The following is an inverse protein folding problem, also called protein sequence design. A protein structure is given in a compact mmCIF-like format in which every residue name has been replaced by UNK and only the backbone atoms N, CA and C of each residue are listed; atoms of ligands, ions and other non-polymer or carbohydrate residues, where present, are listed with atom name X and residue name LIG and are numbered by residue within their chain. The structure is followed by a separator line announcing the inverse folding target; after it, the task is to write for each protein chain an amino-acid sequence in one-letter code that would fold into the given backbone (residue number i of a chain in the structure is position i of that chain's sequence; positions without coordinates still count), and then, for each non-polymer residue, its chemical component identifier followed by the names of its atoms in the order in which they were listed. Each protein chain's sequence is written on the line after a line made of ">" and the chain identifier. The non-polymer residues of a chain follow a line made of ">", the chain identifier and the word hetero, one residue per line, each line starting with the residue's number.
data_IF_429114613533
#
_entry.id   IF_429114613533
#
_cell.length_a   1.000
_cell.length_b   1.000
_cell.length_c   1.000
_cell.angle_alpha   90.00
_cell.angle_beta   90.00
_cell.angle_gamma   90.00
#
_symmetry.space_group_name_H-M   'P 1'
#
loop_
_entity.id
_entity.type
_entity.pdbx_description
1 polymer ?
#
# COMPACT_ATOMS: atom_id res chain seq x y z
N UNK A 1 32.59 -8.78 22.75
CA UNK A 1 31.73 -8.64 23.30
C UNK A 1 30.54 -7.66 22.17
N UNK A 2 29.88 -7.82 21.52
CA UNK A 2 29.50 -6.70 20.89
C UNK A 2 28.18 -6.53 21.27
N UNK A 3 28.52 -4.79 21.07
CA UNK A 3 27.16 -4.56 22.19
C UNK A 3 25.99 -4.88 21.57
N UNK A 4 25.38 -5.58 21.65
CA UNK A 4 23.78 -6.29 21.29
C UNK A 4 23.10 -5.50 21.46
N UNK A 5 22.93 -4.22 21.74
CA UNK A 5 22.05 -3.44 21.61
C UNK A 5 20.80 -2.94 20.67
N UNK A 6 19.82 -3.73 20.44
CA UNK A 6 19.18 -4.05 19.19
C UNK A 6 18.88 -2.34 18.48
N UNK A 7 18.80 -1.85 17.02
CA UNK A 7 18.45 -0.58 16.45
C UNK A 7 16.81 0.14 16.89
N UNK A 8 16.86 1.40 16.90
CA UNK A 8 15.72 1.74 16.58
C UNK A 8 14.27 0.88 15.94
N UNK A 9 14.62 0.53 15.19
CA UNK A 9 13.90 -0.46 14.38
C UNK A 9 13.72 -1.45 15.12
N UNK A 10 14.30 -2.74 16.26
CA UNK A 10 14.16 -3.82 16.91
C UNK A 10 13.40 -3.28 17.92
N UNK A 11 14.25 -2.11 18.67
CA UNK A 11 13.25 -1.80 19.57
C UNK A 11 11.44 -1.49 19.81
N UNK A 12 11.21 -0.70 18.49
CA UNK A 12 9.63 -0.67 18.36
C UNK A 12 9.52 -1.63 18.05
N UNK A 13 9.88 -2.84 17.66
CA UNK A 13 9.49 -4.04 17.45
C UNK A 13 8.79 -5.00 18.55
N UNK A 14 10.29 -5.47 19.49
CA UNK A 14 10.15 -5.66 21.03
C UNK A 14 9.23 -4.96 22.15
N UNK A 15 9.12 -3.50 21.58
CA UNK A 15 7.83 -3.22 22.43
C UNK A 15 6.66 -3.29 22.29
N UNK A 16 6.43 -3.56 21.23
CA UNK A 16 4.34 -4.06 20.31
C UNK A 16 4.73 -5.42 20.49
N UNK A 17 5.37 -6.13 20.52
CA UNK A 17 4.95 -7.21 21.12
C UNK A 17 5.04 -7.57 22.72
N UNK A 18 5.38 -7.03 23.38
CA UNK A 18 5.32 -7.07 24.96
C UNK A 18 3.85 -6.35 24.75
N UNK A 19 3.23 -5.27 24.12
CA UNK A 19 2.07 -4.89 24.30
C UNK A 19 1.03 -5.49 23.57
N UNK A 20 1.08 -6.40 23.01
CA UNK A 20 0.55 -7.47 22.78
C UNK A 20 0.27 -8.28 23.33
N UNK A 21 1.45 -8.87 24.13
CA UNK A 21 1.47 -9.82 25.56
C UNK A 21 0.90 -9.29 26.65
N UNK A 22 0.84 -8.15 26.95
CA UNK A 22 0.02 -7.45 28.00
C UNK A 22 -0.84 -7.33 27.75
N UNK A 23 -1.71 -7.06 26.26
CA UNK A 23 -3.22 -6.47 26.49
C UNK A 23 -4.12 -7.26 27.33
N UNK A 24 -4.99 -6.50 27.57
CA UNK A 24 -5.76 -7.47 29.02
C UNK A 24 -6.70 -8.13 28.10
N UNK A 25 -7.60 -8.21 26.73
CA UNK A 25 -8.11 -8.74 26.24
C UNK A 25 -7.58 -9.70 25.22
N UNK A 26 -8.11 -11.25 25.10
CA UNK A 26 -7.50 -11.70 23.66
C UNK A 26 -7.62 -11.44 22.63
N UNK A 27 -6.68 -11.61 22.08
CA UNK A 27 -5.92 -11.50 20.31
C UNK A 27 -4.76 -12.16 19.94
N UNK A 28 -5.30 -12.35 18.70
CA UNK A 28 -4.14 -13.04 18.11
C UNK A 28 -3.26 -12.86 16.99
N UNK A 29 -2.21 -12.56 16.85
CA UNK A 29 -1.91 -12.26 16.02
C UNK A 29 -0.97 -13.26 14.99
N UNK A 30 -0.27 -13.29 13.93
CA UNK A 30 0.48 -13.92 12.71
C UNK A 30 2.10 -13.56 13.43
N UNK A 31 3.09 -14.08 13.87
CA UNK A 31 4.35 -13.47 14.50
C UNK A 31 4.91 -12.76 13.45
N UNK A 32 4.39 -12.84 12.00
CA UNK A 32 5.30 -12.39 11.09
C UNK A 32 4.58 -11.06 10.49
N UNK A 33 4.05 -10.80 11.25
CA UNK A 33 2.60 -9.47 11.04
C UNK A 33 3.22 -8.11 11.83
N UNK A 34 4.09 -8.52 13.15
CA UNK A 34 4.75 -7.49 13.88
C UNK A 34 5.79 -7.05 13.17
N UNK A 35 6.98 -7.13 12.84
CA UNK A 35 7.48 -6.65 11.95
C UNK A 35 7.20 -5.50 10.97
N UNK A 36 5.93 -5.77 9.74
CA UNK A 36 5.25 -5.26 9.39
C UNK A 36 4.33 -3.68 9.83
N UNK A 37 3.72 -4.13 11.40
CA UNK A 37 3.00 -3.21 12.00
C UNK A 37 3.98 -1.92 12.15
N UNK A 38 5.18 -2.71 13.22
CA UNK A 38 6.34 -1.40 13.34
C UNK A 38 7.16 -0.99 12.39
N UNK A 39 7.17 -1.47 11.51
CA UNK A 39 7.87 -0.93 10.00
C UNK A 39 6.82 0.44 9.75
N UNK A 40 5.17 0.03 9.31
CA UNK A 40 4.31 0.87 8.96
C UNK A 40 4.02 1.67 10.21
N UNK A 41 3.69 1.52 11.41
CA UNK A 41 2.60 2.27 12.11
C UNK A 41 4.31 2.73 13.40
N UNK A 42 5.20 2.82 13.66
CA UNK A 42 6.10 3.28 14.51
C UNK A 42 5.89 4.74 14.17
N UNK A 43 6.21 5.29 13.00
CA UNK A 43 5.65 6.76 12.54
C UNK A 43 5.10 7.46 13.50
N UNK A 44 3.81 6.88 13.97
CA UNK A 44 2.82 7.27 14.71
C UNK A 44 2.93 7.59 15.91
N UNK A 45 3.73 6.58 16.46
CA UNK A 45 4.29 6.55 18.04
C UNK A 45 4.23 7.72 18.64
N UNK A 46 3.48 8.29 19.84
CA UNK A 46 3.53 9.13 20.36
C UNK A 46 2.84 10.65 19.95
N UNK A 47 2.21 10.27 19.00
CA UNK A 47 1.69 11.21 17.86
C UNK A 47 0.18 11.34 17.99
N UNK A 48 -0.23 12.70 18.05
CA UNK A 48 -2.33 12.52 17.70
C UNK A 48 -1.78 11.99 15.85
N UNK A 49 -2.86 10.52 16.01
CA UNK A 49 -3.31 10.04 14.85
C UNK A 49 -4.42 9.57 15.21
N UNK A 50 -5.38 9.06 14.05
CA UNK A 50 -6.30 8.46 13.98
C UNK A 50 -6.35 7.06 13.17
N UNK A 51 -6.52 6.12 13.71
CA UNK A 51 -6.08 4.62 13.55
C UNK A 51 -7.51 3.89 13.37
N UNK A 52 -7.91 3.28 12.46
CA UNK A 52 -9.05 2.70 12.05
C UNK A 52 -8.73 1.10 12.06
N UNK A 53 -9.58 0.15 13.01
CA UNK A 53 -9.26 -1.15 12.64
C UNK A 53 -10.71 -1.61 13.03
N UNK A 54 -10.70 -2.55 11.31
CA UNK A 54 -11.78 -3.26 11.32
C UNK A 54 -11.76 -4.85 11.74
N UNK A 55 -12.81 -5.58 12.20
CA UNK A 55 -12.33 -6.61 12.54
C UNK A 55 -11.96 -6.72 13.87
N UNK A 56 -12.90 -6.69 15.24
CA UNK A 56 -12.54 -5.83 16.61
C UNK A 56 -12.65 -7.58 17.01
N UNK A 57 -13.20 -8.58 16.70
CA UNK A 57 -14.15 -9.48 18.06
C UNK A 57 -13.67 -9.10 19.31
N UNK A 58 -13.02 -10.00 20.28
CA UNK A 58 -12.17 -9.52 21.56
C UNK A 58 -12.13 -8.57 21.95
N UNK A 59 -11.56 -7.31 20.96
CA UNK A 59 -10.81 -6.20 21.06
C UNK A 59 -9.44 -6.23 21.67
N UNK A 60 -9.02 -6.96 21.47
CA UNK A 60 -7.34 -7.01 22.54
C UNK A 60 -6.58 -6.50 21.20
N UNK A 61 -6.82 -6.44 20.28
CA UNK A 61 -6.00 -5.53 19.13
C UNK A 61 -6.12 -4.23 19.75
N UNK A 62 -7.34 -3.41 19.91
CA UNK A 62 -7.57 -2.26 20.11
C UNK A 62 -6.93 -1.91 21.28
N UNK A 63 -6.74 -2.68 22.06
CA UNK A 63 -6.18 -2.27 23.67
C UNK A 63 -4.81 -2.15 23.63
N UNK A 64 -4.33 -3.04 22.54
CA UNK A 64 -2.26 -3.29 21.95
C UNK A 64 -2.48 -1.90 21.05
N UNK A 65 -3.11 -1.26 20.55
CA UNK A 65 -2.76 0.12 19.88
C UNK A 65 -2.87 0.97 20.36
N UNK A 66 -3.94 1.05 21.43
CA UNK A 66 -3.62 2.03 22.06
C UNK A 66 -2.35 2.43 22.98
N UNK A 67 -2.56 1.63 23.71
CA UNK A 67 -0.59 1.55 24.75
C UNK A 67 0.49 1.61 23.29
N UNK A 68 0.80 1.32 22.64
CA UNK A 68 1.52 0.94 21.74
C UNK A 68 1.71 2.46 21.10
N UNK A 69 0.72 2.87 20.50
CA UNK A 69 0.56 4.22 19.31
C UNK A 69 0.50 5.33 20.85
N UNK A 70 -0.08 5.26 21.88
CA UNK A 70 0.37 6.08 22.87
C UNK A 70 -0.50 6.95 23.15
N UNK A 71 -1.21 7.69 23.74
CA UNK A 71 -2.78 8.29 24.57
C UNK A 71 -3.22 9.58 23.40
N UNK A 72 -2.49 9.59 22.66
CA UNK A 72 -2.99 11.02 21.72
C UNK A 72 -3.59 9.95 20.35
N UNK A 73 -3.34 9.00 20.32
CA UNK A 73 -4.47 7.84 19.06
C UNK A 73 -5.92 8.02 19.59
N UNK A 74 -5.68 8.24 18.26
CA UNK A 74 -8.03 8.23 18.37
C UNK A 74 -7.75 6.53 17.77
N UNK A 75 -8.51 5.50 18.40
CA UNK A 75 -8.17 4.36 18.07
C UNK A 75 -9.91 4.12 17.51
N UNK A 76 -10.12 3.70 16.63
CA UNK A 76 -11.56 3.48 16.42
C UNK A 76 -11.53 2.39 16.21
N UNK A 77 -12.81 1.18 16.50
CA UNK A 77 -13.03 -0.19 15.70
C UNK A 77 -14.40 -0.05 14.83
N UNK A 78 -14.17 -0.62 14.03
CA UNK A 78 -15.17 -1.09 13.06
C UNK A 78 -15.68 -3.32 13.30
N UNK A 79 -16.55 -3.22 13.46
CA UNK A 79 -16.99 -4.70 13.05
C UNK A 79 -18.58 -4.95 13.17
N UNK A 80 -18.85 -6.08 12.59
CA UNK A 80 -20.24 -6.53 12.34
C UNK A 80 -20.80 -7.06 13.29
N UNK A 81 -20.69 -7.27 14.11
CA UNK A 81 -21.09 -8.22 15.76
C UNK A 81 -21.15 -6.50 16.43
N UNK A 82 -22.80 -6.56 16.76
CA UNK A 82 -23.35 -5.90 17.49
C UNK A 82 -22.72 -5.44 18.82
N UNK A 83 -22.70 -6.77 19.56
CA UNK A 83 -21.50 -6.77 20.79
C UNK A 83 -20.51 -6.20 20.82
N UNK A 84 -19.72 -5.74 20.02
CA UNK A 84 -18.46 -4.92 19.97
C UNK A 84 -18.81 -3.83 20.38
N UNK A 85 -20.15 -3.00 20.17
CA UNK A 85 -20.19 -2.24 21.29
C UNK A 85 -19.82 -2.18 22.82
N UNK A 86 -19.60 -3.19 23.54
CA UNK A 86 -19.06 -2.82 24.80
C UNK A 86 -17.89 -2.88 25.24
N UNK A 87 -17.44 -1.94 24.10
CA UNK A 87 -15.72 -2.04 24.14
C UNK A 87 -15.74 -0.65 24.01
N UNK A 88 -17.08 0.43 23.73
CA UNK A 88 -17.67 1.81 24.30
C UNK A 88 -16.67 1.91 26.35
N UNK A 89 -17.51 0.81 26.71
CA UNK A 89 -17.12 1.20 28.48
C UNK A 89 -15.50 0.80 28.69
N UNK A 90 -15.02 1.23 27.76
CA UNK A 90 -13.59 0.84 28.11
C UNK A 90 -13.17 2.28 27.12
N UNK A 91 -14.13 2.85 26.48
CA UNK A 91 -13.51 4.15 25.99
C UNK A 91 -13.23 4.47 24.44
N UNK A 92 -13.34 3.18 23.44
CA UNK A 92 -13.26 3.16 22.21
C UNK A 92 -14.75 3.47 21.68
N UNK A 93 -14.39 4.51 20.46
CA UNK A 93 -14.84 4.54 19.13
C UNK A 93 -15.47 3.58 18.40
N UNK A 94 -16.60 2.75 18.45
CA UNK A 94 -16.65 1.55 17.76
C UNK A 94 -18.24 1.88 17.08
N UNK A 95 -17.68 1.69 14.99
CA UNK A 95 -19.00 1.56 14.63
C UNK A 95 -19.55 0.03 14.17
N UNK A 96 -20.68 0.10 14.05
CA UNK A 96 -21.05 -1.66 13.55
C UNK A 96 -21.72 -1.33 12.28
N UNK A 97 -20.97 -2.38 11.71
CA UNK A 97 -21.68 -2.64 10.31
C UNK A 97 -20.86 -3.47 9.25
N UNK A 98 -21.08 -3.48 8.55
CA UNK A 98 -20.78 -4.61 7.11
C UNK A 98 -19.56 -4.18 6.49
N UNK A 99 -18.49 -4.66 6.18
CA UNK A 99 -17.28 -3.79 5.69
C UNK A 99 -17.36 -4.51 4.02
N UNK A 100 -17.73 -4.87 3.98
CA UNK A 100 -18.80 -5.54 2.47
C UNK A 100 -19.16 -4.67 1.94
N UNK A 101 -19.99 -3.60 2.69
CA UNK A 101 -21.40 -2.90 2.35
C UNK A 101 -20.30 -1.00 2.01
N UNK A 102 -20.12 -0.86 0.64
CA UNK A 102 -19.22 0.34 0.16
C UNK A 102 -20.47 1.58 1.20
N UNK A 103 -21.57 1.71 0.91
CA UNK A 103 -22.80 2.62 2.05
C UNK A 103 -22.23 2.90 2.99
N UNK A 104 -21.92 1.78 4.02
CA UNK A 104 -21.84 1.83 4.96
C UNK A 104 -19.90 2.35 5.59
N UNK A 105 -19.23 1.98 4.49
CA UNK A 105 -18.16 3.06 4.24
C UNK A 105 -18.01 4.88 4.18
N UNK A 106 -18.48 4.71 3.10
CA UNK A 106 -18.96 6.72 2.88
C UNK A 106 -19.46 6.91 4.07
N UNK A 107 -20.88 6.86 4.53
CA UNK A 107 -21.24 7.19 5.95
C UNK A 107 -20.58 7.67 7.00
N UNK A 108 -19.45 6.01 7.26
CA UNK A 108 -18.88 5.96 8.47
C UNK A 108 -17.36 7.05 8.12
N UNK A 109 -16.89 7.23 6.74
CA UNK A 109 -15.52 8.15 6.86
C UNK A 109 -16.17 9.32 7.00
N UNK A 110 -17.16 9.64 6.16
CA UNK A 110 -18.12 10.84 6.47
C UNK A 110 -17.74 11.92 8.15
N UNK A 111 -18.26 10.38 9.02
CA UNK A 111 -18.21 11.08 10.13
C UNK A 111 -17.07 10.83 10.93
N UNK A 112 -16.30 10.52 10.40
CA UNK A 112 -14.78 10.29 11.18
C UNK A 112 -13.57 11.06 10.57
N UNK A 113 -13.56 11.46 9.33
CA UNK A 113 -13.11 12.88 8.94
C UNK A 113 -11.83 12.24 8.31
N UNK A 114 -10.86 13.07 8.62
CA UNK A 114 -9.37 12.20 7.94
C UNK A 114 -8.92 11.20 8.90
N UNK A 115 -7.85 10.11 8.54
CA UNK A 115 -7.60 9.68 8.95
C UNK A 115 -5.71 9.15 8.85
N UNK A 116 -5.55 8.68 10.09
CA UNK A 116 -3.89 8.38 9.11
C UNK A 116 -3.50 6.71 8.72
N UNK A 117 -4.28 6.05 9.66
CA UNK A 117 -4.32 4.36 9.30
C UNK A 117 -5.41 3.72 9.48
N UNK A 118 -5.96 2.88 8.10
CA UNK A 118 -7.12 1.88 7.88
C UNK A 118 -6.18 0.68 8.21
N UNK A 119 -6.34 -0.44 9.08
CA UNK A 119 -6.15 -1.53 8.99
C UNK A 119 -7.47 -2.61 8.80
N UNK A 120 -7.82 -3.21 7.63
CA UNK A 120 -8.39 -4.44 7.54
C UNK A 120 -7.76 -5.95 8.12
N UNK A 121 -8.30 -6.06 9.20
CA UNK A 121 -8.22 -7.08 9.95
C UNK A 121 -9.73 -8.23 10.16
N UNK A 122 -10.95 -7.83 9.53
CA UNK A 122 -12.18 -8.19 9.22
C UNK A 122 -12.47 -9.70 8.64
N UNK A 123 -13.47 -10.09 7.92
CA UNK A 123 -13.64 -10.87 7.38
C UNK A 123 -12.97 -11.98 6.46
N UNK A 124 -11.94 -11.01 5.75
CA UNK A 124 -11.11 -11.59 5.13
C UNK A 124 -11.60 -12.09 3.43
N UNK A 125 -12.96 -11.51 3.32
CA UNK A 125 -13.20 -12.20 2.17
C UNK A 125 -12.53 -11.62 0.85
N UNK A 126 -12.26 -12.11 -0.45
CA UNK A 126 -11.60 -10.57 -0.99
C UNK A 126 -12.73 -10.05 -1.27
N UNK A 127 -14.12 -10.05 -1.43
CA UNK A 127 -14.66 -8.84 -1.60
C UNK A 127 -14.86 -7.74 -1.09
N UNK A 128 -14.75 -7.68 0.23
CA UNK A 128 -14.94 -7.41 1.70
C UNK A 128 -13.32 -6.60 1.56
N UNK A 129 -12.20 -7.19 1.97
CA UNK A 129 -11.02 -6.54 1.49
C UNK A 129 -11.14 -5.11 0.45
N UNK A 130 -11.87 -5.70 -0.73
CA UNK A 130 -11.62 -4.89 -1.50
C UNK A 130 -12.50 -3.59 -1.62
N UNK A 131 -13.75 -3.64 -0.98
CA UNK A 131 -14.16 -2.78 -0.82
C UNK A 131 -13.88 -1.83 0.07
N UNK A 132 -13.37 -2.62 1.25
CA UNK A 132 -12.61 -1.77 2.39
C UNK A 132 -10.93 -0.81 1.52
N UNK A 133 -10.84 -1.45 0.93
CA UNK A 133 -9.72 -0.47 0.61
C UNK A 133 -10.58 0.50 -0.55
N UNK A 134 -10.96 -0.11 -1.78
CA UNK A 134 -10.84 1.11 -2.51
C UNK A 134 -12.15 1.85 -2.20
N UNK A 135 -13.04 2.24 -0.67
CA UNK A 135 -13.50 3.00 -0.35
C UNK A 135 -12.36 3.85 0.39
N UNK A 136 -11.27 2.74 1.37
CA UNK A 136 -10.20 3.97 2.07
C UNK A 136 -9.92 4.76 1.58
N UNK A 137 -9.37 4.21 0.28
CA UNK A 137 -8.28 5.08 -0.87
C UNK A 137 -9.45 6.53 -1.37
N UNK A 138 -10.52 5.78 -1.94
CA UNK A 138 -11.53 7.13 -1.69
C UNK A 138 -11.84 8.36 -0.99
N UNK A 139 -11.71 7.94 0.06
CA UNK A 139 -11.49 8.72 1.36
C UNK A 139 -10.55 9.37 1.99
N UNK A 140 -8.96 8.59 1.48
CA UNK A 140 -7.83 9.33 1.82
C UNK A 140 -7.57 10.41 1.20
N UNK A 141 -7.53 11.80 2.18
CA UNK A 141 -6.83 13.23 1.75
C UNK A 141 -6.19 13.91 1.84
N UNK A 142 -5.02 12.75 2.74
CA UNK A 142 -3.92 13.59 2.92
C UNK A 142 -2.95 12.18 2.62
N UNK A 143 -2.00 12.46 3.32
CA UNK A 143 -1.14 10.96 3.82
C UNK A 143 -1.41 10.31 5.14
N UNK A 144 -1.61 9.15 4.42
CA UNK A 144 -1.96 7.68 5.31
C UNK A 144 -1.67 6.49 4.67
N UNK A 145 -2.23 5.13 5.07
CA UNK A 145 -2.03 3.93 5.48
C UNK A 145 -3.20 3.33 4.84
N UNK A 146 -3.40 2.58 4.18
CA UNK A 146 -4.36 1.31 4.12
C UNK A 146 -3.88 -0.13 4.09
N UNK A 147 -3.99 -0.74 4.94
CA UNK A 147 -3.23 -2.03 5.66
C UNK A 147 -4.26 -2.59 5.53
N UNK A 148 -4.05 -4.16 4.63
CA UNK A 148 -4.94 -5.44 4.66
C UNK A 148 -4.23 -6.49 5.26
N UNK A 149 -4.74 -7.26 6.09
CA UNK A 149 -4.04 -8.28 7.11
C UNK A 149 -4.69 -10.11 6.27
N UNK A 150 -4.29 -10.95 6.34
CA UNK A 150 -4.36 -12.23 6.22
C UNK A 150 -4.68 -12.33 4.49
N UNK A 151 -4.07 -11.49 3.80
CA UNK A 151 -4.42 -11.60 2.13
C UNK A 151 -3.98 -12.66 1.60
N UNK A 152 -3.55 -13.96 2.42
CA UNK A 152 -3.11 -15.21 2.32
C UNK A 152 -4.64 -15.85 1.59
N UNK A 153 -5.55 -15.15 2.27
CA UNK A 153 -7.23 -15.83 2.13
C UNK A 153 -7.42 -16.05 0.38
N UNK A 154 -6.57 -15.12 -0.13
CA UNK A 154 -6.50 -15.10 -1.51
C UNK A 154 -6.11 -16.40 -2.51
N UNK A 155 -5.53 -17.25 -1.76
CA UNK A 155 -4.97 -18.83 -1.78
C UNK A 155 -6.10 -20.06 -1.48
N UNK A 156 -7.03 -19.17 -0.67
CA UNK A 156 -7.92 -20.46 0.47
C UNK A 156 -9.15 -20.97 -0.47
N UNK A 157 -9.33 -22.16 -0.66
CA UNK A 157 -10.56 -22.81 -1.19
C UNK A 157 -12.07 -21.81 -0.98
N UNK A 158 -12.34 -21.96 0.23
CA UNK A 158 -13.27 -21.38 1.01
C UNK A 158 -13.64 -19.79 0.40
N UNK A 159 -12.34 -18.91 0.61
CA UNK A 159 -12.55 -17.51 0.48
C UNK A 159 -12.08 -17.26 -1.09
N UNK A 160 -12.02 -18.35 -1.90
CA UNK A 160 -11.73 -18.32 -3.30
C UNK A 160 -12.70 -18.58 -3.94
N UNK A 161 -14.35 -18.19 -3.96
CA UNK A 161 -15.77 -18.69 -4.41
C UNK A 161 -15.73 -17.83 -5.86
N UNK A 162 -14.85 -17.06 -5.99
CA UNK A 162 -15.11 -15.68 -7.27
C UNK A 162 -13.45 -16.01 -7.92
N UNK A 163 -12.44 -17.28 -8.00
CA UNK A 163 -11.74 -17.99 -8.75
C UNK A 163 -10.53 -16.65 -8.92
N UNK A 164 -10.43 -16.09 -9.55
CA UNK A 164 -9.53 -15.39 -9.66
C UNK A 164 -9.25 -13.80 -9.87
N UNK A 165 -10.46 -13.44 -9.69
CA UNK A 165 -10.72 -12.18 -9.15
C UNK A 165 -10.24 -11.78 -7.61
N UNK A 166 -9.38 -12.02 -6.62
CA UNK A 166 -9.16 -12.24 -5.75
C UNK A 166 -8.40 -10.71 -5.03
N UNK A 167 -8.35 -10.65 -3.38
CA UNK A 167 -7.53 -9.42 -3.50
C UNK A 167 -6.33 -9.05 -3.57
N UNK A 168 -5.39 -10.56 -3.63
CA UNK A 168 -3.92 -10.32 -4.27
C UNK A 168 -4.26 -10.25 -5.24
N UNK A 169 -4.88 -10.14 -6.35
CA UNK A 169 -4.82 -9.99 -7.95
C UNK A 169 -5.03 -8.29 -8.07
N UNK A 170 -6.35 -7.99 -7.10
CA UNK A 170 -6.39 -6.61 -7.17
C UNK A 170 -5.00 -5.63 -6.63
N UNK A 171 -4.63 -5.85 -5.79
CA UNK A 171 -3.09 -5.50 -5.66
C UNK A 171 -2.36 -5.82 -6.51
N UNK A 172 -2.11 -6.94 -7.11
CA UNK A 172 -1.06 -6.70 -8.11
C UNK A 172 -1.44 -5.76 -9.33
N UNK A 173 -2.47 -5.81 -10.06
CA UNK A 173 -2.75 -5.07 -10.51
C UNK A 173 -2.87 -3.34 -10.61
N UNK A 174 -2.79 -3.28 -8.90
CA UNK A 174 -2.18 -1.64 -8.62
C UNK A 174 -1.20 -1.63 -9.11
N UNK A 175 -0.10 -2.67 -8.94
CA UNK A 175 1.60 -2.04 -9.70
C UNK A 175 1.18 -1.57 -11.22
N UNK A 176 0.24 -2.21 -11.93
CA UNK A 176 0.74 -1.78 -13.39
C UNK A 176 -0.29 -0.42 -13.92
N UNK A 177 -1.06 -0.19 -12.75
CA UNK A 177 -1.32 1.29 -12.81
C UNK A 177 -0.57 2.42 -12.26
N UNK A 178 0.14 2.18 -11.36
CA UNK A 178 0.87 2.70 -11.01
C UNK A 178 2.51 2.96 -11.69
N UNK A 179 2.85 2.07 -12.72
CA UNK A 179 4.00 2.00 -13.85
C UNK A 179 3.15 2.94 -14.89
N UNK A 180 1.44 2.33 -14.89
CA UNK A 180 1.05 3.42 -15.87
C UNK A 180 1.08 4.89 -15.95
N UNK A 181 1.41 5.40 -15.12
CA UNK A 181 1.52 6.85 -14.66
C UNK A 181 2.56 7.32 -15.80
N UNK A 182 3.57 6.16 -16.40
CA UNK A 182 4.73 6.87 -16.52
C UNK A 182 4.51 6.68 -18.63
N UNK A 183 3.34 6.34 -18.88
CA UNK A 183 2.52 6.21 -20.26
C UNK A 183 2.66 7.38 -20.99
N UNK A 184 1.86 8.86 -20.53
CA UNK A 184 2.12 9.77 -21.59
C UNK A 184 3.73 10.23 -21.91
N UNK A 185 4.57 9.57 -21.20
CA UNK A 185 6.35 9.71 -21.90
C UNK A 185 6.46 9.22 -22.92
N UNK A 186 5.97 8.08 -23.39
CA UNK A 186 5.99 7.06 -24.53
C UNK A 186 4.70 6.82 -24.93
N UNK A 187 3.74 7.40 -25.33
CA UNK A 187 2.81 6.92 -25.84
C UNK A 187 2.15 5.72 -27.20
N UNK A 188 3.44 6.11 -27.73
CA UNK A 188 3.54 5.10 -29.47
C UNK A 188 3.42 3.91 -28.51
N UNK A 189 4.69 3.60 -27.14
CA UNK A 189 4.96 2.38 -26.53
C UNK A 189 4.84 1.53 -25.76
N UNK A 190 3.63 2.21 -25.22
CA UNK A 190 3.18 1.32 -24.40
C UNK A 190 1.35 0.82 -24.51
N UNK A 191 1.15 -0.45 -23.96
CA UNK A 191 -0.38 -0.31 -24.71
C UNK A 191 -1.36 0.48 -24.23
N UNK A 192 -2.42 0.58 -24.87
CA UNK A 192 -3.66 1.41 -24.31
C UNK A 192 -4.68 0.92 -23.52
N UNK A 193 -4.42 0.34 -22.02
CA UNK A 193 -5.37 -0.61 -21.61
C UNK A 193 -5.03 -0.36 -20.32
N UNK A 194 -5.46 0.70 -19.58
CA UNK A 194 -6.07 1.08 -18.23
C UNK A 194 -7.32 1.79 -18.37
N UNK A 195 -8.06 1.83 -17.68
CA UNK A 195 -9.41 1.93 -17.08
C UNK A 195 -9.23 3.63 -16.73
N UNK A 196 -9.76 4.28 -17.02
CA UNK A 196 -9.43 5.65 -16.54
C UNK A 196 -10.40 6.00 -15.24
N UNK A 197 -11.57 5.17 -14.88
CA UNK A 197 -11.96 5.01 -13.50
C UNK A 197 -10.72 4.80 -12.68
N UNK A 198 -10.26 3.38 -12.82
CA UNK A 198 -9.16 3.10 -11.70
C UNK A 198 -7.88 3.66 -11.54
N UNK A 199 -7.27 4.74 -12.89
CA UNK A 199 -6.51 4.96 -12.73
C UNK A 199 -6.68 6.89 -11.47
N UNK A 200 -7.91 7.25 -12.04
CA UNK A 200 -8.13 8.25 -10.88
C UNK A 200 -8.49 7.70 -9.62
N UNK A 201 -9.16 6.65 -9.54
CA UNK A 201 -9.23 6.19 -7.75
C UNK A 201 -8.01 5.75 -7.53
N UNK A 202 -7.03 5.74 -8.46
CA UNK A 202 -5.92 5.08 -7.43
C UNK A 202 -4.66 6.14 -7.72
N UNK A 203 -5.20 7.88 -8.93
CA UNK A 203 -4.16 8.67 -8.40
C UNK A 203 -3.34 9.05 -7.44
N UNK A 204 -4.03 9.31 -5.87
CA UNK A 204 -3.02 9.67 -4.76
C UNK A 204 -2.30 8.71 -3.71
N UNK A 205 -2.31 7.34 -4.42
CA UNK A 205 -1.26 5.68 -4.42
C UNK A 205 -0.14 6.19 -4.30
N UNK A 206 0.67 6.24 -3.71
CA UNK A 206 2.15 6.64 -3.69
C UNK A 206 3.20 5.19 -4.68
N UNK A 207 2.58 4.54 -3.35
CA UNK A 207 3.51 3.41 -3.32
C UNK A 207 2.67 1.74 -2.56
N UNK A 208 2.68 0.73 -3.17
CA UNK A 208 2.13 -0.28 -2.97
C UNK A 208 3.63 -1.34 -2.12
N UNK A 209 3.44 -1.88 -0.70
CA UNK A 209 3.98 -2.95 -0.16
C UNK A 209 3.81 -3.93 0.42
N UNK A 210 4.17 -5.06 -0.06
CA UNK A 210 3.49 -6.21 0.72
C UNK A 210 4.36 -7.17 1.11
N UNK A 211 3.96 -7.63 2.23
CA UNK A 211 4.78 -8.47 3.19
C UNK A 211 3.91 -9.74 3.46
N UNK A 212 4.82 -10.97 4.12
CA UNK A 212 4.17 -11.99 4.32
C UNK A 212 2.95 -11.63 5.02
N UNK A 213 1.80 -12.26 4.17
CA UNK A 213 0.34 -11.84 4.84
C UNK A 213 -0.54 -10.87 4.59
N UNK A 214 0.36 -9.24 4.29
CA UNK A 214 -0.21 -7.73 4.45
C UNK A 214 0.35 -7.28 3.53
N UNK A 215 -0.74 -6.39 3.12
CA UNK A 215 -0.41 -5.46 2.00
C UNK A 215 -1.03 -3.96 2.28
N UNK A 216 0.25 -3.34 2.34
CA UNK A 216 0.11 -1.96 2.43
C UNK A 216 0.14 -0.80 1.28
N UNK A 217 -0.95 0.22 1.20
CA UNK A 217 -0.92 0.78 0.53
C UNK A 217 -0.78 2.13 1.29
N UNK A 218 0.60 2.73 0.39
CA UNK A 218 0.79 4.43 1.00
C UNK A 218 0.36 5.37 0.35
N UNK A 219 -1.13 6.01 0.50
CA UNK A 219 -1.67 7.31 -0.22
C UNK A 219 -0.80 8.56 0.26
N UNK A 220 -0.17 8.87 -0.38
CA UNK A 220 0.34 10.59 -0.38
C UNK A 220 -0.06 11.36 -1.83
N UNK A 221 -1.41 12.04 -1.97
CA UNK A 221 -1.37 12.87 -3.05
C UNK A 221 0.03 14.16 -3.49
N UNK A 222 0.41 14.79 -2.19
CA UNK A 222 1.84 15.46 -2.50
C UNK A 222 2.68 14.85 -3.03
N UNK A 223 2.92 13.58 -2.99
CA UNK A 223 4.17 12.66 -3.77
C UNK A 223 3.47 12.35 -5.36
N UNK A 224 2.39 12.14 -5.32
CA UNK A 224 1.87 11.68 -6.70
C UNK A 224 1.66 12.49 -7.67
N UNK A 225 3.32 13.14 -8.10
CA UNK A 225 4.01 13.93 -9.24
C UNK A 225 3.41 13.90 -10.51
N UNK A 226 2.96 13.99 -11.49
CA UNK A 226 3.16 13.92 -12.89
C UNK A 226 4.52 13.49 -13.41
N UNK A 227 4.61 12.30 -13.94
CA UNK A 227 5.94 12.19 -14.61
C UNK A 227 6.86 12.96 -15.76
N UNK A 228 8.12 13.89 -15.70
CA UNK A 228 8.66 14.40 -16.33
C UNK A 228 10.00 14.38 -16.98
N UNK A 229 10.21 13.95 -18.27
CA UNK A 229 11.17 13.92 -18.19
C UNK A 229 12.74 15.19 -17.96
N UNK A 230 13.30 14.75 -17.06
CA UNK A 230 14.17 16.35 -16.88
C UNK A 230 15.55 15.67 -16.89
N UNK A 231 16.40 16.63 -17.21
CA UNK A 231 17.73 16.31 -17.27
C UNK A 231 18.53 16.91 -16.37
N UNK A 232 19.39 16.56 -15.55
CA UNK A 232 20.42 17.52 -14.41
C UNK A 232 21.92 18.10 -15.72
N UNK A 233 22.38 17.41 -16.80
CA UNK A 233 23.04 18.12 -17.37
C UNK A 233 22.97 17.35 -18.85
N UNK A 234 23.83 18.11 -19.85
CA UNK A 234 23.49 17.69 -21.27
C UNK A 234 24.12 16.30 -21.49
N UNK A 235 23.96 15.48 -22.73
CA UNK A 235 24.23 14.04 -22.98
C UNK A 235 25.55 14.48 -23.76
N UNK A 236 26.72 14.20 -23.41
CA UNK A 236 28.06 14.71 -24.39
C UNK A 236 28.90 13.74 -24.67
N UNK A 237 28.89 12.22 -24.19
CA UNK A 237 29.70 11.14 -24.88
C UNK A 237 29.44 9.81 -24.95
N UNK A 238 28.08 9.71 -24.27
CA UNK A 238 27.77 8.28 -24.48
C UNK A 238 26.90 7.05 -25.42
N UNK A 239 27.01 6.54 -26.26
CA UNK A 239 26.33 5.56 -26.91
C UNK A 239 25.32 4.68 -26.55
N UNK A 240 24.35 4.51 -27.06
CA UNK A 240 23.55 3.70 -26.60
C UNK A 240 23.77 2.09 -27.09
N UNK A 241 24.13 1.22 -26.39
CA UNK A 241 24.61 -0.32 -26.27
C UNK A 241 23.44 -1.23 -26.19
N UNK A 242 22.27 -0.57 -26.00
CA UNK A 242 20.97 -2.09 -25.35
C UNK A 242 20.95 -2.82 -26.02
N UNK A 243 21.31 -2.75 -27.66
CA UNK A 243 21.14 -4.12 -28.71
C UNK A 243 22.09 -4.39 -29.05
N UNK A 244 23.29 -4.53 -28.83
CA UNK A 244 24.53 -4.82 -29.09
C UNK A 244 25.31 -6.35 -28.75
N UNK A 245 24.93 -6.39 -27.32
CA UNK A 245 24.63 -7.86 -26.68
C UNK A 245 23.62 -9.12 -26.64
N UNK A 246 23.69 -9.68 -26.39
CA UNK A 246 22.84 -11.04 -26.48
C UNK A 246 21.78 -10.42 -26.30
N UNK A 247 20.41 -10.67 -27.10
CA UNK A 247 19.40 -10.28 -27.28
C UNK A 247 18.35 -11.33 -26.16
N UNK A 248 18.79 -12.14 -25.88
CA UNK A 248 17.96 -12.84 -25.10
C UNK A 248 19.00 -13.56 -23.90
N UNK A 249 17.99 -14.28 -22.85
CA UNK A 249 19.08 -14.98 -21.87
C UNK A 249 17.90 -16.20 -21.73
N UNK A 250 18.07 -17.03 -21.35
CA UNK A 250 17.62 -18.42 -20.43
C UNK A 250 17.78 -18.61 -19.33
N UNK A 251 17.16 -18.16 -18.40
CA UNK A 251 16.72 -18.28 -16.81
C UNK A 251 16.15 -19.55 -16.78
N UNK A 252 16.18 -20.22 -15.51
CA UNK A 252 15.37 -21.11 -14.84
C UNK A 252 14.27 -19.86 -14.32
N UNK A 253 12.81 -19.78 -14.78
CA UNK A 253 12.02 -18.55 -14.60
C UNK A 253 11.59 -19.65 -13.06
N UNK A 254 11.97 -18.95 -12.01
CA UNK A 254 10.93 -19.17 -10.71
C UNK A 254 9.60 -18.97 -11.12
N UNK A 255 8.86 -19.32 -11.70
CA UNK A 255 7.80 -19.24 -11.42
C UNK A 255 7.39 -19.94 -10.37
N UNK A 256 7.60 -18.79 -9.12
CA UNK A 256 7.88 -18.62 -7.81
C UNK A 256 6.70 -19.84 -7.32
N UNK A 257 5.24 -20.65 -8.22
CA UNK A 257 4.30 -21.31 -7.44
C UNK A 257 4.95 -22.69 -8.47
N UNK A 258 5.38 -22.64 -9.71
CA UNK A 258 6.02 -23.75 -10.26
C UNK A 258 7.39 -23.52 -11.14
N UNK A 259 7.81 -24.66 -11.04
CA UNK A 259 8.97 -24.77 -11.62
C UNK A 259 9.06 -24.79 -13.40
N UNK A 260 10.02 -24.26 -13.79
CA UNK A 260 10.60 -24.48 -15.29
C UNK A 260 11.26 -23.68 -15.88
N UNK A 261 12.17 -23.72 -16.92
CA UNK A 261 12.74 -22.74 -17.87
C UNK A 261 11.93 -22.28 -18.91
N UNK A 262 12.30 -20.63 -19.15
CA UNK A 262 11.59 -19.84 -19.96
C UNK A 262 12.87 -19.41 -20.49
N UNK A 263 12.94 -19.13 -21.76
CA UNK A 263 13.25 -18.14 -22.53
C UNK A 263 12.67 -16.59 -22.54
N UNK A 264 13.52 -15.38 -21.89
CA UNK A 264 13.26 -14.35 -22.00
C UNK A 264 14.07 -13.54 -23.44
N UNK A 265 13.32 -12.69 -23.94
CA UNK A 265 13.96 -12.45 -25.01
C UNK A 265 13.69 -10.62 -25.01
N UNK A 266 14.38 -10.01 -25.31
CA UNK A 266 14.74 -8.97 -25.43
C UNK A 266 14.27 -7.55 -26.84
N UNK A 267 13.78 -6.58 -26.19
CA UNK A 267 12.96 -6.10 -27.27
C UNK A 267 13.85 -5.60 -28.29
N UNK A 268 13.25 -5.86 -29.75
CA UNK A 268 13.94 -4.71 -30.78
C UNK A 268 14.20 -3.62 -30.64
N UNK A 269 15.10 -3.42 -31.71
CA UNK A 269 15.50 -1.72 -31.86
C UNK A 269 14.90 -1.12 -32.31
N UNK A 270 13.94 0.01 -31.68
CA UNK A 270 12.66 1.04 -31.78
C UNK A 270 13.83 2.57 -32.52
N UNK A 271 14.71 2.15 -32.62
CA UNK A 271 15.99 3.46 -33.10
C UNK A 271 15.14 4.75 -33.35
N UNK A 272 13.46 4.71 -34.00
CA UNK A 272 12.57 5.79 -34.53
C UNK A 272 12.08 6.25 -33.51
N UNK A 273 12.03 5.93 -32.02
CA UNK A 273 10.89 6.92 -31.18
C UNK A 273 11.72 6.80 -30.03
N UNK A 274 12.69 6.12 -29.63
CA UNK A 274 13.49 7.05 -28.38
C UNK A 274 14.31 8.16 -28.38
N UNK A 275 14.77 8.44 -29.62
CA UNK A 275 15.73 9.79 -29.70
C UNK A 275 14.56 11.17 -30.22
N UNK A 276 13.16 10.81 -29.90
CA UNK A 276 12.20 12.31 -30.21
C UNK A 276 11.79 12.28 -29.18
N UNK A 277 11.65 11.35 -27.88
CA UNK A 277 11.40 11.59 -26.10
C UNK A 277 12.28 12.50 -25.65
N UNK A 278 13.58 11.77 -25.77
CA UNK A 278 15.05 12.73 -25.24
C UNK A 278 14.86 13.88 -25.76
N UNK A 279 14.75 14.24 -26.87
CA UNK A 279 14.89 15.52 -27.30
C UNK A 279 13.98 16.43 -26.87
N UNK A 280 13.09 16.01 -26.09
CA UNK A 280 11.63 16.44 -25.39
C UNK A 280 12.00 16.82 -23.75
N UNK A 281 13.22 16.69 -23.93
CA UNK A 281 13.06 16.71 -22.15
C UNK A 281 13.72 18.31 -21.93
N UNK A 282 13.32 18.78 -20.58
CA UNK A 282 12.76 19.91 -20.60
C UNK A 282 14.07 20.62 -19.89
N UNK A 283 14.47 22.18 -20.40
CA UNK A 283 15.71 22.54 -19.51
C UNK A 283 15.99 23.05 -18.02
N UNK A 284 16.95 21.92 -17.59
CA UNK A 284 17.37 22.00 -15.99
C UNK A 284 17.05 23.54 -15.14
N UNK A 285 17.47 24.63 -15.95
CA UNK A 285 17.32 25.81 -15.24
C UNK A 285 16.23 26.49 -14.66
N UNK A 286 15.06 25.86 -14.77
CA UNK A 286 13.96 26.08 -13.79
C UNK A 286 13.22 24.97 -13.00
N UNK A 287 14.22 23.45 -13.25
CA UNK A 287 13.75 22.36 -12.34
C UNK A 287 13.66 22.80 -10.92
N UNK A 288 14.30 23.27 -10.16
CA UNK A 288 14.10 23.38 -8.83
C UNK A 288 12.44 24.21 -8.47
N UNK A 289 12.68 24.92 -9.18
CA UNK A 289 11.45 26.26 -9.37
C UNK A 289 10.05 25.32 -9.13
N UNK A 290 10.24 24.13 -10.52
CA UNK A 290 8.95 23.54 -10.82
C UNK A 290 8.68 22.34 -10.24
N UNK A 291 9.73 21.91 -9.01
CA UNK A 291 9.50 21.18 -8.36
C UNK A 291 8.97 21.65 -6.65
N UNK A 292 9.60 22.73 -6.59
CA UNK A 292 8.49 23.53 -5.25
C UNK A 292 7.24 23.82 -5.57
N UNK A 293 7.32 24.14 -6.79
CA UNK A 293 5.62 24.46 -7.44
C UNK A 293 4.74 23.33 -7.21
N UNK A 294 5.26 22.03 -7.50
CA UNK A 294 4.68 20.70 -7.61
C UNK A 294 4.75 20.19 -6.20
N UNK A 295 5.47 20.68 -4.76
CA UNK A 295 5.52 20.16 -3.82
C UNK A 295 4.92 20.73 -2.73
N UNK A 296 4.08 22.00 -3.04
CA UNK A 296 3.40 22.88 -2.53
C UNK A 296 2.29 22.82 -2.99
N UNK A 297 1.21 22.11 -3.25
CA UNK A 297 -0.21 22.00 -3.94
C UNK A 297 -0.23 20.51 -2.81
#
# INVERSE_FOLDING_TARGET
>A
MTDSRPGPQDHDLVDLIEKWKNSPQHTVKVTSYFPAYARLFAPLRGKPCVFIETGILDGGSLFMWRDWLGPQARIIGVDLNPEATKWRDSGFEIHIGDQGDPEFWRKTFAQIGEFDVLLDDGGHQSFQQIVTASEALRAAKKACLVVVEDTGTSFMKDFRAHGRNTFLQYAKETTDLLVGRLFPLSPDRFPSRFNAKSLEEFKDVFSVQFFPGIVAFHVDPARCIPPELVRNRENTTASDFRYHGKNAARVQWPSLIKGGAVTVKGGGDLRTLFGRALKAASDPKHFMERVRRLLSR
#
